data_IF_107269413856
#
_entry.id   IF_107269413856
#
_cell.length_a   1.000
_cell.length_b   1.000
_cell.length_c   1.000
_cell.angle_alpha   90.00
_cell.angle_beta   90.00
_cell.angle_gamma   90.00
#
_symmetry.space_group_name_H-M   'P 1'
#
loop_
_entity.id
_entity.type
_entity.pdbx_description
1 polymer ?
#
# COMPACT_ATOMS: atom_id res chain seq x y z
N UNK A 1 47.80 7.90 -1.93
CA UNK A 1 45.69 7.86 -2.41
C UNK A 1 45.09 6.93 -1.59
N UNK A 2 44.34 7.35 -0.75
CA UNK A 2 43.68 6.96 0.17
C UNK A 2 42.41 5.92 -0.84
N UNK A 3 42.35 4.84 -0.73
CA UNK A 3 41.52 3.88 -1.36
C UNK A 3 40.29 3.71 -0.97
N UNK A 4 39.26 4.23 -1.84
CA UNK A 4 37.96 4.45 -1.37
C UNK A 4 37.10 3.10 -0.96
N UNK A 5 36.54 3.28 -0.12
CA UNK A 5 35.87 2.20 0.58
C UNK A 5 34.73 2.11 -0.16
N UNK A 6 34.31 0.79 -0.95
CA UNK A 6 33.40 0.72 -1.59
C UNK A 6 31.89 0.81 -0.97
N UNK A 7 30.86 1.63 -1.39
CA UNK A 7 29.84 1.11 -0.33
C UNK A 7 29.46 -0.04 -0.27
N UNK A 8 28.52 -0.14 1.43
CA UNK A 8 27.94 -1.09 1.72
C UNK A 8 27.37 -1.72 0.49
N UNK A 9 27.29 -3.08 0.59
CA UNK A 9 25.93 -3.56 -0.41
C UNK A 9 24.54 -3.08 -0.26
N UNK A 10 23.76 -2.75 -1.44
CA UNK A 10 22.49 -1.91 -1.21
C UNK A 10 21.48 -3.20 -0.33
N UNK A 11 20.48 -2.72 0.18
CA UNK A 11 19.61 -3.41 0.72
C UNK A 11 18.93 -4.04 -0.73
N UNK A 12 18.32 -5.53 -0.38
CA UNK A 12 17.77 -6.19 -1.58
C UNK A 12 16.36 -4.76 -1.66
N UNK A 13 15.57 -5.03 -3.06
CA UNK A 13 14.23 -3.88 -2.95
C UNK A 13 13.25 -4.57 -2.26
N UNK A 14 12.55 -4.30 -1.96
CA UNK A 14 11.51 -4.42 -0.84
C UNK A 14 10.41 -5.84 -1.48
N UNK A 15 10.61 -6.17 -2.86
CA UNK A 15 9.84 -7.15 -3.18
C UNK A 15 10.67 -8.19 -4.03
N UNK A 16 11.65 -8.46 -3.43
CA UNK A 16 13.49 -9.32 -3.71
C UNK A 16 12.74 -10.70 -3.51
N UNK A 17 12.68 -11.62 -4.13
CA UNK A 17 12.60 -13.15 -3.78
C UNK A 17 13.50 -13.36 -2.47
N UNK A 18 13.09 -14.13 -1.36
CA UNK A 18 14.05 -14.59 0.04
C UNK A 18 15.44 -15.24 -0.62
N UNK A 19 16.17 -14.37 -0.23
CA UNK A 19 17.98 -14.59 -1.07
C UNK A 19 18.13 -16.31 0.21
N UNK A 20 18.06 -16.63 1.50
CA UNK A 20 17.69 -17.76 2.34
C UNK A 20 16.75 -18.43 2.94
N UNK A 21 17.30 -19.51 3.44
CA UNK A 21 15.66 -20.06 3.85
C UNK A 21 15.37 -19.46 5.15
N UNK A 22 16.27 -18.88 5.83
CA UNK A 22 16.42 -18.08 7.44
C UNK A 22 15.45 -16.96 7.48
N UNK A 23 15.73 -16.32 6.13
CA UNK A 23 14.97 -15.23 6.18
C UNK A 23 13.50 -14.86 6.26
N UNK A 24 13.23 -14.43 7.51
CA UNK A 24 12.07 -14.07 7.90
C UNK A 24 10.99 -12.80 7.16
N UNK A 25 10.41 -13.21 5.91
CA UNK A 25 9.38 -12.37 5.57
C UNK A 25 8.15 -12.14 5.98
N UNK A 26 7.49 -10.93 6.33
CA UNK A 26 5.75 -10.67 6.39
C UNK A 26 5.33 -10.67 5.23
N UNK A 27 3.86 -11.66 5.45
CA UNK A 27 3.30 -11.29 4.05
C UNK A 27 2.20 -10.56 3.89
N UNK A 28 1.22 -9.96 3.43
CA UNK A 28 0.06 -9.31 3.23
C UNK A 28 -0.74 -10.41 2.97
N UNK A 29 -1.42 -10.92 3.99
CA UNK A 29 -2.29 -12.06 2.88
C UNK A 29 -3.51 -12.19 3.28
N UNK A 30 -3.88 -11.08 4.12
CA UNK A 30 -5.19 -9.99 4.27
C UNK A 30 -5.37 -9.08 3.07
N UNK A 31 -4.47 -8.52 2.66
CA UNK A 31 -4.81 -7.80 1.40
C UNK A 31 -5.02 -8.74 0.43
N UNK A 32 -4.10 -9.77 0.18
CA UNK A 32 -4.32 -10.75 -1.26
C UNK A 32 -5.83 -10.66 -1.10
N UNK A 33 -6.34 -11.61 0.23
CA UNK A 33 -7.96 -12.07 0.32
C UNK A 33 -8.54 -10.59 -0.29
N UNK A 34 -8.79 -9.86 0.13
CA UNK A 34 -9.04 -8.52 0.25
C UNK A 34 -9.14 -8.10 -1.30
N UNK A 35 -8.27 -8.38 -2.34
CA UNK A 35 -8.00 -7.89 -3.33
C UNK A 35 -8.68 -9.16 -4.55
N UNK A 36 -8.51 -10.38 -3.80
CA UNK A 36 -9.55 -11.10 -4.51
C UNK A 36 -11.15 -10.89 -4.79
N UNK A 37 -11.43 -10.65 -3.52
CA UNK A 37 -12.93 -10.38 -2.84
C UNK A 37 -13.29 -9.46 -3.93
N UNK A 38 -12.55 -8.13 -3.94
CA UNK A 38 -12.60 -6.96 -4.18
C UNK A 38 -12.98 -7.20 -6.03
N UNK A 39 -12.38 -7.75 -6.55
CA UNK A 39 -12.32 -8.45 -8.03
C UNK A 39 -13.33 -8.94 -8.67
N UNK A 40 -13.97 -10.04 -7.25
CA UNK A 40 -14.96 -10.96 -7.85
C UNK A 40 -16.34 -10.17 -7.51
N UNK A 41 -16.66 -9.25 -6.39
CA UNK A 41 -17.44 -8.84 -6.03
C UNK A 41 -17.60 -7.34 -6.57
N UNK A 42 -16.70 -6.56 -7.15
CA UNK A 42 -16.58 -5.45 -7.78
C UNK A 42 -15.28 -4.95 -9.15
N UNK A 43 -15.75 -6.05 -10.23
CA UNK A 43 -14.60 -6.00 -11.42
C UNK A 43 -14.25 -4.57 -11.83
N UNK A 44 -15.33 -3.70 -11.99
CA UNK A 44 -14.89 -2.15 -12.43
C UNK A 44 -14.71 -1.49 -11.38
N UNK A 45 -14.01 -1.48 -10.01
CA UNK A 45 -13.82 -0.69 -9.17
C UNK A 45 -12.41 0.10 -9.44
N UNK A 46 -12.15 1.61 -9.16
CA UNK A 46 -11.16 2.04 -9.33
C UNK A 46 -10.97 1.82 -7.13
N UNK A 47 -9.75 1.39 -6.84
CA UNK A 47 -8.90 1.50 -5.77
C UNK A 47 -7.96 3.04 -5.74
N UNK A 48 -7.88 3.95 -4.78
CA UNK A 48 -6.72 4.15 -4.22
C UNK A 48 -5.92 3.86 -2.83
N UNK A 49 -5.02 3.99 -2.65
CA UNK A 49 -4.42 3.12 -1.33
C UNK A 49 -3.25 3.81 -0.83
N UNK A 50 -3.11 4.32 0.41
CA UNK A 50 -2.42 5.40 0.52
C UNK A 50 -2.17 4.86 2.01
N UNK A 51 -0.48 4.20 2.46
CA UNK A 51 0.03 3.59 3.89
C UNK A 51 0.90 4.67 4.10
N UNK A 52 1.51 3.89 5.10
CA UNK A 52 3.23 3.74 5.03
C UNK A 52 4.05 2.79 4.96
N UNK A 53 5.16 2.90 3.83
CA UNK A 53 6.04 1.84 3.25
C UNK A 53 7.10 2.26 4.23
N UNK A 54 6.89 2.61 5.10
CA UNK A 54 8.42 2.63 6.41
C UNK A 54 7.76 2.66 7.66
N UNK A 55 8.03 1.92 8.92
CA UNK A 55 7.71 2.22 9.89
C UNK A 55 9.04 2.58 11.13
N UNK A 56 9.50 3.89 11.97
CA UNK A 56 10.64 4.10 12.37
C UNK A 56 10.66 3.24 14.34
N UNK A 57 11.54 2.35 14.35
CA UNK A 57 12.10 1.78 15.62
C UNK A 57 11.43 0.51 15.85
N UNK A 58 10.86 0.37 14.32
CA UNK A 58 10.74 -1.52 14.69
C UNK A 58 11.61 -2.26 15.25
N UNK A 59 11.27 -3.28 15.97
CA UNK A 59 12.38 -3.96 16.95
C UNK A 59 12.11 -5.48 16.22
N UNK A 60 10.73 -5.79 15.69
CA UNK A 60 10.95 -7.17 15.05
C UNK A 60 11.92 -7.41 13.89
N UNK A 61 12.44 -8.68 13.90
CA UNK A 61 13.51 -9.14 12.79
C UNK A 61 12.34 -9.52 11.52
N UNK A 62 12.97 -8.96 10.33
CA UNK A 62 12.49 -9.87 9.04
C UNK A 62 12.10 -8.73 8.17
N UNK A 63 12.01 -8.93 7.05
CA UNK A 63 11.41 -7.98 5.87
C UNK A 63 10.30 -7.48 5.83
N UNK A 64 9.58 -6.49 5.65
CA UNK A 64 8.35 -5.79 6.32
C UNK A 64 7.79 -6.02 7.79
N UNK A 65 8.56 -6.67 8.65
CA UNK A 65 8.27 -6.72 9.80
C UNK A 65 6.84 -5.39 10.56
N UNK A 66 6.34 -5.51 11.15
CA UNK A 66 5.18 -4.77 11.74
C UNK A 66 5.87 -4.35 13.17
N UNK A 67 5.66 -3.33 13.27
CA UNK A 67 5.69 -2.26 14.19
C UNK A 67 4.50 -2.54 15.59
N UNK A 68 4.81 -3.40 16.85
CA UNK A 68 3.61 -3.33 17.91
C UNK A 68 3.21 -2.33 18.97
N UNK A 69 2.63 -1.68 18.80
CA UNK A 69 2.54 -0.43 19.43
C UNK A 69 1.27 -0.20 20.71
N UNK A 70 1.35 0.26 22.03
CA UNK A 70 0.53 0.09 22.51
C UNK A 70 0.51 1.67 23.66
N UNK A 71 -0.60 2.15 23.82
CA UNK A 71 -0.93 2.95 24.20
C UNK A 71 -0.72 3.17 26.02
N UNK A 72 -0.16 3.68 26.43
CA UNK A 72 -0.43 3.41 28.12
C UNK A 72 0.12 4.78 28.28
N UNK A 73 -1.18 5.12 28.94
CA UNK A 73 -1.16 6.96 30.15
C UNK A 73 -1.10 7.79 28.47
N UNK A 74 -1.39 7.82 27.61
CA UNK A 74 -1.29 9.19 26.43
C UNK A 74 0.04 8.57 25.88
N UNK A 75 1.22 7.74 26.18
CA UNK A 75 2.80 7.65 25.63
C UNK A 75 2.05 6.30 25.05
N UNK A 76 3.20 6.07 23.79
CA UNK A 76 3.18 5.24 23.01
C UNK A 76 4.69 4.59 23.63
N UNK A 77 4.21 2.34 23.43
CA UNK A 77 5.18 2.22 24.15
C UNK A 77 5.23 0.69 22.83
N UNK A 78 6.67 0.45 22.53
CA UNK A 78 6.60 0.18 21.09
C UNK A 78 7.06 -2.14 21.93
N UNK A 79 6.76 -2.54 21.55
CA UNK A 79 7.14 -4.71 21.48
C UNK A 79 7.63 -4.64 20.90
N UNK A 80 8.76 -5.58 21.14
CA UNK A 80 9.99 -6.50 20.23
C UNK A 80 9.33 -7.90 20.50
N UNK A 81 7.57 -8.21 20.29
CA UNK A 81 7.19 -9.04 20.06
C UNK A 81 5.42 -9.25 19.57
N UNK A 82 5.42 -10.27 19.20
CA UNK A 82 4.06 -10.33 19.21
C UNK A 82 2.98 -10.65 19.91
N UNK A 83 3.36 -11.45 20.88
CA UNK A 83 2.82 -12.30 22.42
C UNK A 83 2.65 -11.15 24.08
N UNK A 84 2.04 -9.97 22.83
CA UNK A 84 1.42 -9.22 24.23
C UNK A 84 0.05 -9.70 24.51
N UNK A 85 -0.65 -9.05 25.30
CA UNK A 85 -2.11 -9.64 26.21
C UNK A 85 -2.52 -9.37 24.76
N UNK A 86 -4.42 -10.17 25.04
CA UNK A 86 -4.93 -9.73 23.52
C UNK A 86 -6.00 -8.56 23.49
N UNK A 87 -5.61 -7.57 22.64
CA UNK A 87 -6.33 -5.99 22.41
C UNK A 87 -5.66 -5.22 23.18
N UNK A 88 -4.58 -5.31 24.10
CA UNK A 88 -3.65 -4.28 24.65
C UNK A 88 -2.78 -3.85 23.26
N UNK A 89 -2.63 -3.94 22.34
CA UNK A 89 -1.46 -3.40 21.38
C UNK A 89 -1.99 -3.69 20.17
N UNK A 90 -1.95 -2.26 19.29
CA UNK A 90 -2.53 -1.88 17.45
C UNK A 90 -0.68 -2.71 17.13
N UNK A 91 -1.42 -3.36 16.00
CA UNK A 91 -0.04 -3.71 15.08
C UNK A 91 -0.01 -3.52 13.87
N UNK A 92 0.91 -2.76 13.44
CA UNK A 92 1.08 -1.80 12.33
C UNK A 92 2.15 -2.60 11.30
N UNK A 93 1.58 -2.84 9.66
CA UNK A 93 2.71 -3.22 9.00
C UNK A 93 3.23 -2.32 8.06
N UNK A 94 4.40 -2.16 7.57
CA UNK A 94 4.80 -1.33 6.90
C UNK A 94 3.76 -1.61 5.11
N UNK A 95 3.56 -1.44 4.83
CA UNK A 95 2.93 -1.58 2.73
C UNK A 95 3.92 -1.11 1.99
N UNK A 96 4.57 -2.51 1.30
CA UNK A 96 5.07 -2.34 0.07
C UNK A 96 4.11 -2.27 -1.51
N UNK A 97 4.74 -1.40 -1.59
CA UNK A 97 3.42 -0.57 -2.68
C UNK A 97 3.76 -1.74 -3.96
N UNK A 98 5.15 -1.84 -4.27
CA UNK A 98 5.36 -2.67 -5.86
C UNK A 98 4.84 -4.09 -5.64
N UNK A 99 5.06 -4.52 -4.16
CA UNK A 99 4.93 -6.14 -4.01
C UNK A 99 3.02 -5.79 -3.86
N UNK A 100 2.04 -4.96 -3.19
CA UNK A 100 0.71 -4.69 -3.25
C UNK A 100 0.44 -4.35 -4.98
N UNK A 101 0.59 -3.88 -5.93
CA UNK A 101 0.39 -3.60 -6.87
C UNK A 101 0.34 -5.03 -7.58
N UNK A 102 1.71 -5.54 -7.80
CA UNK A 102 1.96 -7.13 -8.14
C UNK A 102 0.98 -7.98 -7.94
N UNK A 103 0.67 -7.75 -6.40
CA UNK A 103 -0.51 -8.83 -5.75
C UNK A 103 -2.05 -8.61 -6.06
N UNK A 104 -2.37 -6.79 -6.14
CA UNK A 104 -3.47 -6.57 -6.92
C UNK A 104 -3.70 -6.99 -8.65
N UNK A 105 -2.87 -7.20 -9.30
CA UNK A 105 -2.87 -7.72 -10.74
C UNK A 105 -2.71 -9.31 -10.35
N UNK A 106 -2.07 -9.85 -9.59
CA UNK A 106 -2.31 -11.07 -9.66
C UNK A 106 -3.71 -11.76 -8.89
N UNK A 107 -3.90 -11.22 -8.15
CA UNK A 107 -5.46 -11.20 -8.06
C UNK A 107 -6.60 -11.41 -8.66
N UNK A 108 -6.84 -10.59 -9.48
CA UNK A 108 -7.43 -9.88 -11.03
C UNK A 108 -7.13 -10.97 -11.84
N UNK A 109 -5.65 -11.69 -12.39
CA UNK A 109 -5.78 -12.58 -13.08
C UNK A 109 -6.18 -14.36 -12.29
N UNK A 110 -5.95 -14.76 -11.07
CA UNK A 110 -6.39 -15.49 -10.58
C UNK A 110 -7.98 -15.62 -10.71
N UNK A 111 -8.79 -14.62 -10.41
CA UNK A 111 -10.53 -13.95 -10.68
C UNK A 111 -10.88 -14.41 -11.90
N UNK A 112 -10.24 -13.67 -12.26
CA UNK A 112 -10.50 -13.67 -14.06
C UNK A 112 -9.99 -14.81 -15.13
N UNK A 113 -8.81 -15.53 -15.07
CA UNK A 113 -8.45 -16.37 -15.55
C UNK A 113 -8.56 -17.83 -15.13
N UNK A 114 -9.03 -17.97 -13.70
CA UNK A 114 -9.71 -19.04 -13.38
C UNK A 114 -11.42 -19.10 -14.32
N UNK A 115 -11.90 -19.93 -15.20
CA UNK A 115 -12.93 -19.80 -15.71
C UNK A 115 -13.94 -19.89 -14.93
N UNK A 116 -15.89 -19.66 -15.28
CA UNK A 116 -16.58 -19.31 -14.35
C UNK A 116 -17.16 -20.44 -13.45
N UNK A 117 -16.15 -21.10 -12.46
CA UNK A 117 -16.28 -21.96 -11.84
C UNK A 117 -16.00 -22.50 -9.92
N UNK A 118 -14.73 -20.72 -10.24
CA UNK A 118 -14.73 -20.02 -8.33
C UNK A 118 -14.54 -18.99 -8.34
N UNK A 119 -16.16 -18.51 -8.09
CA UNK A 119 -15.95 -17.53 -7.06
C UNK A 119 -15.59 -18.22 -5.84
N UNK A 120 -14.95 -17.36 -4.68
CA UNK A 120 -14.07 -18.44 -3.90
C UNK A 120 -15.50 -18.79 -2.67
N UNK A 121 -16.00 -19.96 -2.88
CA UNK A 121 -17.01 -20.39 -1.84
C UNK A 121 -17.08 -20.04 -0.35
N UNK A 122 -17.95 -18.70 -0.13
CA UNK A 122 -17.38 -17.76 1.36
C UNK A 122 -17.91 -19.23 2.38
N UNK A 123 -17.36 -19.95 2.75
CA UNK A 123 -16.81 -20.58 3.58
C UNK A 123 -17.20 -19.97 5.17
N UNK A 124 -18.22 -19.44 5.51
CA UNK A 124 -18.40 -19.04 7.24
C UNK A 124 -17.22 -19.57 7.93
N UNK A 125 -16.05 -18.53 8.15
CA UNK A 125 -15.32 -19.33 9.37
C UNK A 125 -15.87 -18.70 10.56
N UNK A 126 -16.61 -19.55 11.15
CA UNK A 126 -16.81 -18.97 12.64
C UNK A 126 -15.95 -19.14 13.06
N UNK A 127 -14.94 -18.32 13.54
CA UNK A 127 -13.80 -17.70 14.79
C UNK A 127 -14.45 -16.56 15.40
N UNK A 128 -14.15 -16.30 16.72
CA UNK A 128 -14.85 -15.20 17.64
C UNK A 128 -14.44 -13.82 16.65
N UNK A 129 -15.53 -13.06 16.86
CA UNK A 129 -15.19 -11.64 16.62
C UNK A 129 -14.56 -11.25 17.89
N UNK A 130 -12.94 -11.00 17.25
CA UNK A 130 -11.88 -10.18 18.10
C UNK A 130 -12.02 -8.81 17.39
N UNK A 131 -12.74 -8.30 17.62
CA UNK A 131 -12.77 -6.70 17.33
C UNK A 131 -11.52 -5.96 17.20
N UNK A 132 -10.88 -6.08 16.59
CA UNK A 132 -9.67 -5.75 15.63
C UNK A 132 -10.12 -4.26 15.32
N UNK A 133 -9.61 -3.25 16.22
CA UNK A 133 -9.74 -1.71 15.45
C UNK A 133 -8.49 -1.56 14.61
N UNK A 134 -9.07 -1.82 13.39
CA UNK A 134 -8.13 -1.11 12.43
C UNK A 134 -8.28 0.17 12.66
N UNK A 135 -7.22 0.73 12.52
CA UNK A 135 -6.72 2.54 12.63
C UNK A 135 -7.25 2.26 11.23
N UNK A 136 -7.77 4.02 10.97
CA UNK A 136 -8.74 4.24 9.77
C UNK A 136 -8.23 4.48 8.57
N UNK A 137 -7.99 3.25 7.76
CA UNK A 137 -7.43 2.97 6.54
C UNK A 137 -8.49 3.70 5.71
N UNK A 138 -8.47 5.20 5.37
CA UNK A 138 -9.03 5.79 5.06
C UNK A 138 -9.24 5.33 3.04
N UNK A 139 -10.10 4.10 3.12
CA UNK A 139 -10.53 3.66 1.58
C UNK A 139 -11.96 4.53 1.18
N UNK A 140 -12.19 5.90 0.98
CA UNK A 140 -12.54 6.46 0.63
C UNK A 140 -13.28 5.93 -1.44
N UNK A 141 -14.50 4.77 -1.22
CA UNK A 141 -14.91 4.38 -2.80
C UNK A 141 -15.62 5.73 -2.68
N UNK A 142 -15.13 6.61 -4.00
CA UNK A 142 -15.65 7.65 -4.81
C UNK A 142 -16.45 6.83 -5.33
N UNK A 143 -17.93 6.79 -6.06
CA UNK A 143 -18.39 6.58 -7.08
C UNK A 143 -19.09 7.90 -7.12
N UNK A 144 -18.30 8.70 -8.52
CA UNK A 144 -18.50 10.01 -9.32
C UNK A 144 -19.29 9.65 -10.44
N UNK A 145 -20.44 10.14 -11.43
CA UNK A 145 -21.01 9.99 -12.32
C UNK A 145 -20.84 11.42 -13.02
N UNK A 146 -20.33 11.06 -14.21
CA UNK A 146 -20.60 12.46 -15.31
C UNK A 146 -20.05 13.83 -15.52
N UNK A 147 -19.65 13.62 -16.82
CA UNK A 147 -18.91 14.95 -17.54
C UNK A 147 -18.51 16.43 -16.90
N UNK A 148 -17.81 16.84 -17.47
CA UNK A 148 -16.88 17.80 -18.20
C UNK A 148 -15.62 18.20 -18.89
N UNK A 149 -15.61 18.23 -20.15
CA UNK A 149 -14.94 18.45 -20.47
C UNK A 149 -13.48 19.81 -20.91
N UNK A 150 -12.02 19.45 -20.46
CA UNK A 150 -11.52 20.34 -21.11
C UNK A 150 -10.09 19.61 -21.28
N UNK A 151 -9.63 19.57 -23.01
CA UNK A 151 -8.40 19.70 -23.07
C UNK A 151 -7.10 20.44 -22.76
N UNK A 152 -5.97 19.87 -22.35
CA UNK A 152 -4.83 18.42 -23.29
C UNK A 152 -4.03 18.42 -22.68
N UNK A 153 -3.39 16.86 -22.72
CA UNK A 153 -2.14 16.68 -22.61
C UNK A 153 -2.25 15.02 -22.93
N UNK A 154 -1.17 14.05 -23.58
CA UNK A 154 -0.89 13.21 -24.31
C UNK A 154 -0.87 11.96 -23.10
N UNK A 155 -2.31 11.96 -22.58
CA UNK A 155 -1.85 10.55 -22.37
C UNK A 155 -2.45 9.39 -23.50
N UNK A 156 -1.62 8.99 -23.88
CA UNK A 156 -1.34 7.63 -24.20
C UNK A 156 -2.96 6.67 -23.97
N UNK A 157 -4.30 6.94 -24.44
CA UNK A 157 -5.11 6.18 -24.57
C UNK A 157 -4.30 4.78 -24.53
N UNK A 158 -3.94 3.94 -23.61
CA UNK A 158 -3.70 2.82 -23.38
C UNK A 158 -4.80 1.67 -23.75
N UNK A 159 -5.56 1.12 -24.18
CA UNK A 159 -6.51 0.32 -25.16
C UNK A 159 -6.54 -0.61 -23.83
N UNK A 160 -7.03 -0.51 -22.68
CA UNK A 160 -6.86 -1.46 -21.29
C UNK A 160 -7.84 -2.33 -22.27
N UNK A 161 -7.13 -3.97 -22.78
CA UNK A 161 -7.84 -4.68 -22.91
C UNK A 161 -8.85 -5.36 -21.79
N UNK A 162 -10.49 -5.41 -22.31
CA UNK A 162 -11.13 -6.50 -21.20
C UNK A 162 -10.64 -7.30 -20.59
N UNK A 163 -10.69 -7.04 -19.39
CA UNK A 163 -10.21 -7.90 -18.20
C UNK A 163 -8.45 -7.55 -17.69
N UNK A 164 -8.04 -6.44 -18.34
CA UNK A 164 -6.95 -6.50 -17.78
C UNK A 164 -7.30 -5.08 -16.73
N UNK A 165 -5.80 -5.23 -16.01
CA UNK A 165 -5.83 -4.22 -14.43
C UNK A 165 -4.79 -3.45 -14.89
N UNK A 166 -4.83 -2.06 -14.57
CA UNK A 166 -3.57 -1.04 -14.53
C UNK A 166 -3.38 -0.49 -13.00
N UNK A 167 -2.27 -0.76 -12.11
CA UNK A 167 -1.76 -0.87 -10.91
C UNK A 167 -0.63 -0.25 -11.26
N UNK A 168 -0.74 1.08 -10.91
CA UNK A 168 0.01 1.87 -10.43
C UNK A 168 1.21 2.70 -9.51
N UNK A 169 2.03 2.45 -8.86
CA UNK A 169 2.28 3.26 -7.48
C UNK A 169 2.87 4.63 -7.47
N UNK A 170 2.93 5.30 -6.99
CA UNK A 170 3.76 6.62 -7.08
C UNK A 170 4.11 7.37 -5.53
N UNK A 171 5.11 7.52 -5.69
CA UNK A 171 6.27 8.09 -4.71
C UNK A 171 5.39 9.39 -3.87
N UNK A 172 4.76 9.47 -2.96
CA UNK A 172 4.13 10.68 -2.58
C UNK A 172 4.96 12.25 -2.83
N UNK A 173 5.90 12.24 -3.16
CA UNK A 173 6.90 13.36 -4.00
C UNK A 173 6.28 13.72 -5.47
N UNK A 174 6.37 12.72 -5.96
CA UNK A 174 5.99 12.39 -7.28
C UNK A 174 4.15 13.15 -7.76
N UNK A 175 3.76 12.42 -6.85
CA UNK A 175 1.98 12.94 -6.84
C UNK A 175 1.61 14.62 -6.86
N UNK A 176 2.38 14.96 -5.80
CA UNK A 176 2.52 16.08 -4.95
C UNK A 176 3.18 16.62 -6.45
N UNK A 177 4.15 16.74 -7.04
CA UNK A 177 4.41 17.07 -8.55
C UNK A 177 3.78 17.25 -9.79
N UNK A 178 3.31 16.11 -9.84
CA UNK A 178 2.25 15.71 -10.55
C UNK A 178 1.08 16.78 -10.74
N UNK A 179 0.42 16.76 -9.49
CA UNK A 179 -0.55 17.73 -8.93
C UNK A 179 -0.59 18.94 -8.82
N UNK A 180 0.87 19.47 -8.57
CA UNK A 180 1.08 20.62 -7.94
C UNK A 180 0.16 22.18 -8.76
N UNK A 181 0.51 21.74 -10.37
CA UNK A 181 -0.55 22.61 -11.04
C UNK A 181 -2.20 22.82 -10.99
N UNK A 182 -2.86 22.15 -10.58
CA UNK A 182 -3.92 22.36 -9.89
C UNK A 182 -4.24 24.19 -9.64
N UNK A 183 -5.81 24.55 -10.25
CA UNK A 183 -5.61 26.16 -9.98
C UNK A 183 -5.73 26.69 -8.76
N UNK A 184 -5.65 26.42 -7.53
CA UNK A 184 -5.82 26.49 -6.54
C UNK A 184 -4.66 26.19 -5.66
N UNK A 185 -3.71 25.65 -6.16
CA UNK A 185 -2.03 25.48 -5.04
C UNK A 185 -1.22 26.15 -5.15
N UNK A 186 -0.93 27.51 -6.06
CA UNK A 186 0.10 28.57 -5.88
C UNK A 186 -0.86 29.79 -4.99
N UNK A 187 0.27 30.08 -4.07
CA UNK A 187 -0.39 31.57 -3.29
C UNK A 187 0.47 32.58 -4.42
N UNK A 188 -0.18 33.44 -4.19
CA UNK A 188 -0.04 34.94 -4.61
C UNK A 188 1.69 34.58 -4.89
N UNK A 189 2.53 34.84 -4.19
CA UNK A 189 3.94 34.94 -4.89
C UNK A 189 4.67 33.24 -5.37
N UNK A 190 3.93 33.08 -5.86
CA UNK A 190 4.15 31.25 -6.96
C UNK A 190 4.95 30.37 -5.99
N UNK A 191 4.96 30.87 -4.60
CA UNK A 191 5.36 29.60 -3.90
C UNK A 191 4.20 28.70 -3.30
N UNK A 192 4.61 27.28 -3.44
CA UNK A 192 3.64 26.42 -3.40
C UNK A 192 4.08 25.19 -2.19
N UNK A 193 3.28 25.45 -0.86
CA UNK A 193 3.86 24.87 -0.24
C UNK A 193 3.31 22.83 -0.46
N UNK A 194 2.74 22.68 -1.18
CA UNK A 194 2.46 20.71 -1.26
C UNK A 194 3.82 20.85 -2.63
N UNK A 195 4.55 21.08 -2.96
CA UNK A 195 6.07 21.71 -3.88
C UNK A 195 7.09 21.78 -2.48
N UNK A 196 7.25 22.63 -2.75
CA UNK A 196 8.38 23.10 -1.71
C UNK A 196 8.45 23.16 -0.31
N UNK A 197 7.74 22.95 0.56
CA UNK A 197 7.74 22.35 1.69
C UNK A 197 8.04 20.60 1.46
N UNK A 198 8.30 19.49 0.32
CA UNK A 198 7.94 18.46 0.34
C UNK A 198 9.49 17.76 -0.60
N UNK A 199 9.96 19.10 -0.80
CA UNK A 199 11.33 18.73 -1.55
C UNK A 199 12.59 18.43 -0.79
N UNK A 200 12.41 18.79 0.60
CA UNK A 200 13.64 18.59 1.30
C UNK A 200 13.47 17.40 2.49
N UNK A 201 12.36 16.18 2.08
CA UNK A 201 12.49 14.94 3.01
C UNK A 201 13.07 13.77 2.30
#
# INVERSE_FOLDING_TARGET
PLRAIPPPPSAPPADAQPTSRDEVLWLPTAAAAFFELLHAVRPNHSLIAADFDKLPDVQLPGRNAPLIAQKVGGRNIDHGTLLVPWGTADIFFPTDFDALCHLYSAAAKHVWGSGPASAPALVPASAPVSTVSAAPAAAAAAATAAVGEAAVGTAAVVDVAVGSVNAEHFRQGAVLKRYREMFNTATICAFNPMVDDFVNA
#
